data_IF_417537410312
#
_entry.id   IF_417537410312
#
_cell.length_a   1.000
_cell.length_b   1.000
_cell.length_c   1.000
_cell.angle_alpha   90.00
_cell.angle_beta   90.00
_cell.angle_gamma   90.00
#
_symmetry.space_group_name_H-M   'P 1'
#
loop_
_entity.id
_entity.type
_entity.pdbx_description
1 polymer ?
#
# COMPACT_ATOMS: atom_id res chain seq x y z
N UNK A 1 5.89 1.05 12.96
CA UNK A 1 6.91 1.70 13.69
C UNK A 1 8.18 2.04 12.54
N UNK A 2 9.18 3.13 13.02
CA UNK A 2 10.18 3.24 12.78
C UNK A 2 11.31 1.92 13.54
N UNK A 3 12.27 1.28 12.36
CA UNK A 3 13.28 0.61 12.75
C UNK A 3 14.67 1.48 13.71
N UNK A 4 15.14 0.81 14.38
CA UNK A 4 15.95 1.48 15.47
C UNK A 4 16.76 0.62 15.68
N UNK A 5 18.37 0.80 15.95
CA UNK A 5 19.86 0.29 15.45
C UNK A 5 19.31 -0.90 16.44
N UNK A 6 19.28 -1.25 17.56
CA UNK A 6 18.64 -2.88 18.54
C UNK A 6 18.09 -3.33 17.70
N UNK A 7 17.35 -3.23 16.30
CA UNK A 7 16.57 -4.33 15.25
C UNK A 7 17.48 -5.15 14.79
N UNK A 8 19.03 -5.09 14.93
CA UNK A 8 19.56 -5.83 14.06
C UNK A 8 20.32 -6.11 13.05
N UNK A 9 19.62 -4.97 11.88
CA UNK A 9 18.77 -5.07 10.58
C UNK A 9 20.63 -4.83 9.85
N UNK A 10 20.60 -5.83 9.08
CA UNK A 10 21.76 -5.77 8.44
C UNK A 10 21.52 -4.33 7.23
N UNK A 11 22.63 -3.51 6.86
CA UNK A 11 22.17 -2.34 6.08
C UNK A 11 21.42 -1.29 6.83
N UNK A 12 21.26 -1.45 8.14
CA UNK A 12 20.50 -0.61 8.47
C UNK A 12 21.11 1.05 8.60
N UNK A 13 21.95 1.74 8.42
CA UNK A 13 22.92 2.38 8.15
C UNK A 13 21.75 3.38 6.35
N UNK A 14 21.29 2.60 5.55
CA UNK A 14 20.85 3.02 4.35
C UNK A 14 19.22 3.47 4.75
N UNK A 15 18.07 2.41 6.21
CA UNK A 15 17.20 2.94 6.23
C UNK A 15 17.37 4.10 7.12
N UNK A 16 18.16 4.59 7.89
CA UNK A 16 18.62 6.01 7.78
C UNK A 16 18.38 6.67 7.80
N UNK A 17 18.82 6.93 5.94
CA UNK A 17 19.07 7.67 5.05
C UNK A 17 17.29 8.09 5.10
N UNK A 18 16.17 7.36 5.20
CA UNK A 18 14.96 7.29 5.13
C UNK A 18 14.12 7.01 6.48
N UNK A 19 15.20 8.02 7.45
CA UNK A 19 14.84 8.11 8.88
C UNK A 19 14.33 6.80 9.72
N UNK A 20 14.56 5.97 9.49
CA UNK A 20 14.46 4.50 9.79
C UNK A 20 13.39 3.60 9.50
N UNK A 21 12.98 4.43 8.38
CA UNK A 21 11.61 3.86 7.84
C UNK A 21 11.80 2.66 6.49
N UNK A 22 11.24 1.48 6.71
CA UNK A 22 11.53 -0.07 6.07
C UNK A 22 10.86 0.15 4.75
N UNK A 23 9.84 1.10 3.93
CA UNK A 23 9.44 1.30 2.86
C UNK A 23 10.47 0.82 1.73
N UNK A 24 10.02 0.31 0.49
CA UNK A 24 10.78 -0.43 -0.12
C UNK A 24 11.70 -1.71 -0.18
N UNK A 25 12.46 -1.47 1.38
CA UNK A 25 13.63 -2.16 1.52
C UNK A 25 13.23 -3.42 2.11
N UNK A 26 11.75 -3.77 2.71
CA UNK A 26 11.17 -4.81 3.24
C UNK A 26 11.16 -5.90 2.10
N UNK A 27 11.43 -5.61 0.76
CA UNK A 27 10.72 -6.77 -0.45
C UNK A 27 12.62 -7.80 -0.35
N UNK A 28 13.50 -7.05 0.02
CA UNK A 28 14.77 -7.27 -0.16
C UNK A 28 15.50 -7.62 0.99
N UNK A 29 14.71 -7.14 2.00
CA UNK A 29 15.43 -7.26 3.42
C UNK A 29 15.13 -8.66 4.38
N UNK A 30 15.75 -9.47 4.67
CA UNK A 30 14.78 -10.56 5.40
C UNK A 30 14.90 -10.11 6.63
N UNK A 31 15.48 -9.37 7.78
CA UNK A 31 15.61 -9.25 8.89
C UNK A 31 14.28 -8.00 9.21
N UNK A 32 14.53 -7.12 8.20
CA UNK A 32 13.10 -6.36 7.97
C UNK A 32 11.67 -7.18 8.21
N UNK A 33 12.05 -8.33 7.10
CA UNK A 33 10.31 -9.08 6.80
C UNK A 33 10.35 -10.20 8.09
N UNK A 34 11.24 -10.33 8.54
CA UNK A 34 11.69 -11.11 10.24
C UNK A 34 10.32 -10.25 11.32
N UNK A 35 10.83 -9.25 11.32
CA UNK A 35 10.36 -7.98 12.42
C UNK A 35 9.15 -7.90 12.05
N UNK A 36 8.70 -7.74 10.80
CA UNK A 36 7.22 -7.25 10.53
C UNK A 36 6.00 -8.69 10.81
N UNK A 37 6.84 -9.64 10.64
CA UNK A 37 6.26 -10.97 11.13
C UNK A 37 6.15 -10.92 12.38
N UNK A 38 7.39 -10.86 13.12
CA UNK A 38 7.25 -10.76 15.09
C UNK A 38 6.38 -9.86 14.96
N UNK A 39 6.00 -8.48 14.60
CA UNK A 39 5.00 -7.51 14.86
C UNK A 39 3.61 -7.99 14.87
N UNK A 40 3.52 -9.03 13.58
CA UNK A 40 2.01 -9.30 13.15
C UNK A 40 1.16 -10.51 14.23
N UNK A 41 2.62 -11.17 15.11
CA UNK A 41 1.85 -12.46 15.54
C UNK A 41 1.70 -11.27 17.09
N UNK A 42 2.68 -10.68 17.76
CA UNK A 42 2.61 -9.53 18.55
C UNK A 42 1.20 -8.75 18.79
N UNK A 43 0.71 -8.25 17.54
CA UNK A 43 -0.13 -7.38 17.51
C UNK A 43 -1.34 -8.24 17.15
N UNK A 44 -1.27 -9.19 16.12
CA UNK A 44 -3.13 -10.64 16.30
C UNK A 44 -3.08 -11.12 17.18
N UNK A 45 -1.94 -11.88 17.93
CA UNK A 45 -2.49 -12.27 19.36
C UNK A 45 -2.99 -11.81 20.75
N UNK A 46 -2.83 -10.29 20.47
CA UNK A 46 -3.13 -9.18 21.51
C UNK A 46 -4.89 -9.13 21.87
N UNK A 47 -5.30 -9.71 22.91
CA UNK A 47 -6.66 -10.15 23.77
C UNK A 47 -6.88 -8.55 23.84
N UNK A 48 -7.84 -8.11 23.00
CA UNK A 48 -8.99 -7.06 23.37
C UNK A 48 -9.58 -7.17 24.71
N UNK A 49 -9.25 -6.32 25.81
CA UNK A 49 -9.72 -5.59 26.98
C UNK A 49 -10.94 -5.83 27.53
N UNK A 50 -12.27 -5.18 26.40
CA UNK A 50 -13.11 -5.89 26.51
C UNK A 50 -13.73 -6.89 25.79
N UNK A 51 -13.58 -7.11 24.08
CA UNK A 51 -13.82 -8.56 23.82
C UNK A 51 -13.54 -9.73 24.09
N UNK A 52 -12.21 -9.63 24.62
CA UNK A 52 -11.49 -10.72 25.70
C UNK A 52 -11.10 -11.57 24.30
N UNK A 53 -11.18 -11.41 23.32
CA UNK A 53 -11.04 -12.11 21.57
C UNK A 53 -9.76 -11.24 21.66
N UNK A 54 -8.58 -12.39 20.72
CA UNK A 54 -7.60 -12.17 20.16
C UNK A 54 -7.95 -10.97 18.70
N UNK A 55 -7.10 -10.07 18.28
CA UNK A 55 -7.59 -9.22 17.19
C UNK A 55 -7.82 -10.11 16.05
N UNK A 56 -6.53 -11.25 15.57
CA UNK A 56 -7.36 -12.27 14.55
C UNK A 56 -8.91 -13.28 14.44
N UNK A 57 -9.17 -13.52 15.88
CA UNK A 57 -10.76 -14.04 16.58
C UNK A 57 -11.70 -13.03 16.56
N UNK A 58 -11.21 -11.49 16.67
CA UNK A 58 -12.62 -10.40 16.39
C UNK A 58 -13.36 -10.78 15.28
N UNK A 59 -14.61 -10.50 15.35
CA UNK A 59 -15.58 -10.78 14.20
C UNK A 59 -15.85 -9.18 14.25
N UNK A 60 -15.45 -7.91 14.61
CA UNK A 60 -15.25 -6.74 14.20
C UNK A 60 -14.21 -5.95 13.50
N UNK A 61 -12.86 -7.23 13.18
CA UNK A 61 -12.10 -6.84 12.00
C UNK A 61 -12.67 -7.90 10.74
N UNK A 62 -12.99 -7.10 9.72
CA UNK A 62 -13.03 -7.37 8.65
C UNK A 62 -12.00 -7.35 7.15
N UNK A 63 -10.98 -6.95 7.57
CA UNK A 63 -9.75 -6.99 6.67
C UNK A 63 -8.77 -6.34 6.99
N UNK A 64 -7.58 -6.82 6.86
CA UNK A 64 -6.27 -6.49 7.26
C UNK A 64 -5.40 -6.08 5.75
N UNK A 65 -4.55 -4.71 6.36
CA UNK A 65 -4.06 -4.15 5.29
C UNK A 65 -2.13 -4.99 5.89
N UNK A 66 -1.12 -4.64 5.33
CA UNK A 66 -0.33 -5.33 5.44
C UNK A 66 0.78 -4.25 5.34
N UNK A 67 0.88 -3.68 4.49
CA UNK A 67 1.59 -2.07 4.40
C UNK A 67 1.02 -1.32 3.93
N UNK A 68 1.12 0.10 4.56
CA UNK A 68 0.34 1.40 3.67
C UNK A 68 1.22 2.38 2.85
N UNK A 69 1.07 2.02 1.25
CA UNK A 69 1.66 2.75 0.48
C UNK A 69 2.81 2.57 0.05
N UNK A 70 3.32 1.29 -0.39
CA UNK A 70 4.95 0.32 -0.35
C UNK A 70 4.96 -0.19 -1.27
N UNK A 71 5.10 0.09 -2.40
CA UNK A 71 5.20 -0.69 -4.12
C UNK A 71 7.05 0.03 -4.31
N UNK A 72 7.63 -1.47 -4.95
CA UNK A 72 8.88 -0.92 -5.72
C UNK A 72 8.55 -0.98 -6.66
N UNK A 73 7.29 -1.12 -7.31
CA UNK A 73 7.17 -1.46 -8.97
C UNK A 73 7.10 0.19 -9.39
N UNK A 74 6.46 1.68 -8.83
CA UNK A 74 6.59 2.76 -8.91
C UNK A 74 7.49 3.51 -7.88
N UNK A 75 7.23 3.97 -6.94
CA UNK A 75 7.61 4.54 -6.00
C UNK A 75 8.81 4.37 -5.24
N UNK A 76 9.16 2.93 -4.54
CA UNK A 76 10.80 2.81 -3.63
C UNK A 76 11.67 1.80 -4.91
N UNK A 77 11.08 1.10 -5.99
CA UNK A 77 11.81 0.31 -6.56
C UNK A 77 13.52 1.10 -6.78
N UNK A 78 13.55 2.54 -7.26
CA UNK A 78 14.90 2.65 -7.80
C UNK A 78 15.54 3.02 -6.70
N UNK A 79 15.46 3.00 -4.77
CA UNK A 79 15.95 3.44 -3.99
C UNK A 79 17.25 2.52 -3.80
N UNK A 80 17.23 0.97 -4.36
CA UNK A 80 18.01 -0.35 -4.55
C UNK A 80 18.64 -0.11 -5.77
N UNK A 81 18.81 1.46 -6.70
CA UNK A 81 19.48 0.67 -7.65
C UNK A 81 21.55 1.66 -6.93
N UNK A 82 22.27 0.69 -7.95
CA UNK A 82 23.51 0.96 -7.47
C UNK A 82 24.42 2.57 -7.23
N UNK A 83 24.06 3.82 -8.13
CA UNK A 83 23.54 5.37 -7.64
C UNK A 83 22.89 5.67 -6.47
N UNK A 84 22.30 4.74 -6.13
CA UNK A 84 21.64 5.90 -4.41
C UNK A 84 22.19 5.85 -3.43
N UNK A 85 23.25 4.99 -3.30
CA UNK A 85 24.66 4.66 -2.07
C UNK A 85 23.94 4.05 -1.16
N UNK A 86 23.05 3.22 -1.55
CA UNK A 86 22.78 2.01 -0.54
C UNK A 86 22.92 0.47 -0.98
N UNK A 87 24.55 0.50 -1.39
CA UNK A 87 25.31 -0.75 -1.30
C UNK A 87 24.77 -2.36 -0.37
N UNK A 88 24.53 -2.63 0.00
CA UNK A 88 24.10 -3.41 1.15
C UNK A 88 22.49 -4.42 -0.11
N UNK A 89 21.66 -3.06 0.08
CA UNK A 89 20.40 -3.37 -0.84
C UNK A 89 20.53 -3.43 -1.91
N UNK A 90 21.40 -3.04 -2.59
CA UNK A 90 21.80 -2.92 -3.90
C UNK A 90 22.45 -4.13 -4.36
N UNK A 91 22.93 -4.61 -3.78
CA UNK A 91 23.69 -5.97 -3.62
C UNK A 91 22.99 -6.54 -4.08
N UNK A 92 21.86 -7.21 -2.79
CA UNK A 92 20.69 -8.02 -3.00
C UNK A 92 19.55 -7.81 -4.05
N UNK A 93 19.07 -6.64 -4.76
CA UNK A 93 18.44 -6.16 -5.98
C UNK A 93 18.66 -6.70 -6.94
N UNK A 94 20.29 -6.47 -7.34
CA UNK A 94 21.01 -6.40 -8.64
C UNK A 94 21.54 -8.30 -8.14
N UNK A 95 21.70 -9.06 -7.09
CA UNK A 95 21.86 -10.32 -7.46
C UNK A 95 20.71 -11.30 -7.79
N UNK A 96 19.01 -10.54 -7.11
CA UNK A 96 17.92 -10.92 -7.48
C UNK A 96 17.44 -10.74 -9.22
N UNK A 97 18.21 -9.37 -9.33
CA UNK A 97 17.21 -9.19 -10.65
C UNK A 97 18.21 -10.31 -11.76
N UNK A 98 19.41 -10.66 -11.34
CA UNK A 98 20.30 -11.33 -12.07
C UNK A 98 19.62 -12.97 -12.17
N UNK A 99 19.54 -13.47 -11.16
CA UNK A 99 18.38 -14.54 -10.67
C UNK A 99 17.39 -14.93 -11.43
N UNK A 100 16.50 -13.59 -11.58
CA UNK A 100 15.51 -13.35 -11.84
C UNK A 100 15.51 -13.67 -13.96
N UNK A 101 16.34 -12.91 -14.33
CA UNK A 101 16.45 -12.78 -15.77
C UNK A 101 17.15 -14.53 -16.11
N UNK A 102 17.94 -15.16 -15.42
CA UNK A 102 18.30 -16.44 -15.22
C UNK A 102 17.46 -17.81 -15.48
N UNK A 103 16.24 -17.47 -14.97
CA UNK A 103 15.52 -18.32 -14.93
C UNK A 103 13.87 -17.50 -15.59
N UNK A 104 13.87 -16.27 -15.89
CA UNK A 104 12.64 -16.74 -17.33
C UNK A 104 13.65 -15.77 -18.59
N UNK A 105 14.63 -16.20 -18.85
CA UNK A 105 15.40 -15.78 -20.35
C UNK A 105 15.13 -14.49 -20.51
N UNK A 106 14.07 -13.45 -19.77
CA UNK A 106 14.55 -11.70 -19.88
C UNK A 106 15.86 -10.85 -19.60
N UNK A 107 16.02 -9.97 -21.01
CA UNK A 107 17.22 -9.55 -20.89
C UNK A 107 17.83 -8.93 -20.03
N UNK A 108 18.68 -9.25 -18.84
CA UNK A 108 19.64 -8.78 -18.18
C UNK A 108 19.71 -7.37 -17.66
N UNK A 109 19.94 -6.74 -18.73
CA UNK A 109 20.60 -5.59 -18.61
C UNK A 109 19.63 -4.27 -18.69
N UNK A 110 17.84 -4.86 -18.84
CA UNK A 110 16.97 -3.80 -19.17
C UNK A 110 16.43 -4.31 -17.47
N UNK A 111 16.34 -6.01 -16.87
CA UNK A 111 15.71 -6.15 -15.86
C UNK A 111 15.70 -5.72 -14.53
N UNK A 112 17.15 -4.78 -14.66
CA UNK A 112 17.64 -4.19 -13.51
C UNK A 112 17.07 -2.88 -13.14
N UNK A 113 16.37 -2.33 -14.46
CA UNK A 113 16.05 -0.66 -14.71
C UNK A 113 15.06 -0.68 -14.33
N UNK A 114 14.60 -0.27 -12.55
CA UNK A 114 13.73 -0.05 -12.33
C UNK A 114 12.58 0.96 -12.66
N UNK A 115 13.38 1.99 -13.03
CA UNK A 115 12.35 3.07 -13.66
C UNK A 115 12.18 3.15 -15.18
N UNK A 116 12.26 1.53 -15.93
CA UNK A 116 11.59 1.81 -17.28
C UNK A 116 10.35 1.26 -16.99
N UNK A 117 9.20 0.83 -18.20
CA UNK A 117 8.86 -0.08 -18.36
C UNK A 117 9.43 -1.53 -18.65
N UNK A 118 8.30 -2.40 -19.02
CA UNK A 118 8.73 -3.74 -19.80
C UNK A 118 9.34 -4.85 -18.53
N UNK A 119 10.88 -5.26 -18.72
CA UNK A 119 11.26 -6.40 -18.22
C UNK A 119 11.57 -6.46 -16.25
N UNK A 120 11.30 -4.92 -16.35
CA UNK A 120 12.04 -4.38 -15.03
C UNK A 120 11.00 -4.24 -14.02
N UNK A 121 9.42 -4.53 -14.85
CA UNK A 121 8.56 -3.90 -14.10
C UNK A 121 8.02 -5.74 -13.58
N UNK A 122 8.24 -6.63 -14.67
CA UNK A 122 7.67 -7.98 -14.24
C UNK A 122 8.50 -8.56 -13.01
N UNK A 123 9.63 -8.08 -12.95
CA UNK A 123 10.86 -8.77 -11.99
C UNK A 123 10.14 -7.79 -10.31
N UNK A 124 9.93 -6.40 -10.34
CA UNK A 124 9.39 -5.87 -9.28
C UNK A 124 8.18 -6.56 -8.72
N UNK A 125 7.34 -6.77 -10.11
CA UNK A 125 5.93 -7.65 -9.26
C UNK A 125 6.52 -8.71 -9.05
N UNK A 126 7.52 -9.73 -9.56
CA UNK A 126 7.98 -10.75 -8.91
C UNK A 126 8.88 -11.01 -7.48
N UNK A 127 9.08 -9.56 -7.24
CA UNK A 127 9.80 -9.61 -6.21
C UNK A 127 8.96 -8.91 -4.89
N UNK A 128 7.54 -8.39 -5.37
CA UNK A 128 6.90 -8.06 -4.16
C UNK A 128 5.56 -9.45 -4.11
N UNK A 129 5.76 -10.23 -5.04
CA UNK A 129 4.69 -11.30 -4.84
C UNK A 129 5.48 -12.50 -4.22
N UNK A 130 6.56 -12.71 -3.97
CA UNK A 130 7.93 -13.63 -3.15
C UNK A 130 7.30 -13.13 -2.02
N UNK A 131 7.53 -11.85 -1.37
CA UNK A 131 7.23 -10.95 -0.32
C UNK A 131 5.80 -11.65 0.19
N UNK A 132 4.57 -10.84 -0.40
CA UNK A 132 3.29 -10.82 -0.15
C UNK A 132 2.74 -12.46 0.05
N UNK A 133 3.43 -13.49 -0.94
CA UNK A 133 3.40 -15.33 -0.40
C UNK A 133 3.63 -15.34 0.93
N UNK A 134 4.80 -15.01 1.24
CA UNK A 134 4.99 -15.65 2.51
C UNK A 134 4.46 -14.78 3.66
N UNK A 135 4.23 -13.36 3.35
CA UNK A 135 3.42 -12.93 4.81
C UNK A 135 2.27 -13.15 4.57
N UNK A 136 1.32 -13.53 3.39
CA UNK A 136 0.05 -13.98 3.74
C UNK A 136 0.04 -15.42 4.38
N UNK A 137 1.39 -16.01 3.73
CA UNK A 137 1.30 -17.57 4.39
C UNK A 137 1.78 -17.13 6.20
N UNK A 138 2.07 -16.39 6.45
CA UNK A 138 2.09 -16.14 8.02
C UNK A 138 1.08 -15.93 8.66
N UNK A 139 0.33 -15.21 8.26
CA UNK A 139 -0.67 -14.55 8.11
C UNK A 139 -1.77 -15.81 8.57
N UNK A 140 -1.69 -16.05 7.82
CA UNK A 140 -2.79 -17.61 7.47
C UNK A 140 -2.29 -18.77 8.52
N UNK A 141 -1.18 -18.84 9.22
CA UNK A 141 -0.83 -19.78 9.96
C UNK A 141 -0.90 -19.01 11.36
N UNK A 142 -0.98 -17.89 11.51
CA UNK A 142 -1.31 -17.23 12.57
C UNK A 142 -3.08 -17.67 13.06
N UNK A 143 -3.86 -18.10 12.20
CA UNK A 143 -5.18 -17.81 11.98
C UNK A 143 -6.06 -17.03 11.45
N UNK A 144 -5.72 -15.91 10.43
CA UNK A 144 -5.91 -14.95 10.35
C UNK A 144 -7.31 -15.63 9.05
N UNK A 145 -8.58 -14.88 9.17
CA UNK A 145 -9.73 -15.61 8.40
C UNK A 145 -10.03 -14.31 7.25
N UNK A 146 -9.86 -13.52 7.36
CA UNK A 146 -10.73 -12.10 6.98
C UNK A 146 -9.74 -11.81 5.45
N UNK A 147 -10.48 -11.00 4.65
CA UNK A 147 -9.35 -10.86 3.56
C UNK A 147 -8.18 -9.85 4.03
N UNK A 148 -7.07 -9.59 3.17
CA UNK A 148 -6.03 -9.29 3.22
C UNK A 148 -5.06 -8.44 2.26
N UNK A 149 -5.21 -7.07 2.08
CA UNK A 149 -4.51 -5.90 1.03
C UNK A 149 -3.00 -6.64 1.56
N UNK A 150 -1.89 -6.49 0.32
CA UNK A 150 -0.27 -6.82 0.59
C UNK A 150 -0.03 -5.66 0.74
N UNK A 151 -0.69 -4.41 -0.06
CA UNK A 151 -0.35 -3.09 0.13
C UNK A 151 -1.57 -2.25 -1.24
N UNK A 152 -1.53 -0.95 -1.20
CA UNK A 152 -2.53 -0.48 -2.11
C UNK A 152 -1.77 0.23 -3.14
N UNK A 153 -2.83 0.26 -4.32
CA UNK A 153 -1.98 1.55 -5.69
C UNK A 153 -2.38 2.20 -5.02
N UNK A 154 -1.42 3.78 -4.90
CA UNK A 154 -1.25 4.82 -5.07
C UNK A 154 -0.86 5.99 -5.77
N UNK A 155 -0.58 7.39 -5.32
CA UNK A 155 0.43 8.09 -5.56
C UNK A 155 0.84 8.42 -6.80
N UNK A 156 0.23 7.95 -8.13
CA UNK A 156 0.13 8.09 -9.77
C UNK A 156 0.97 6.18 -10.26
N UNK A 157 0.65 5.59 -9.20
CA UNK A 157 1.13 3.55 -9.71
C UNK A 157 0.68 3.38 -10.81
N UNK A 158 1.54 3.23 -11.89
CA UNK A 158 0.73 2.79 -13.22
C UNK A 158 0.19 1.45 -13.17
N UNK A 159 -0.73 0.70 -13.88
CA UNK A 159 -1.36 -0.30 -14.02
C UNK A 159 -0.30 -1.80 -13.93
N UNK A 160 1.37 -1.40 -14.35
CA UNK A 160 2.03 -2.88 -14.05
C UNK A 160 2.18 -3.24 -12.61
N UNK A 161 1.54 -2.44 -11.65
CA UNK A 161 1.69 -2.51 -10.10
C UNK A 161 0.84 -3.13 -9.98
N UNK A 162 -0.51 -3.77 -10.47
CA UNK A 162 -1.43 -3.88 -9.87
C UNK A 162 -1.01 -5.64 -9.52
N UNK A 163 -0.24 -6.83 -10.57
CA UNK A 163 -0.25 -7.71 -10.58
C UNK A 163 0.09 -8.57 -9.23
N UNK A 164 0.78 -7.80 -8.26
CA UNK A 164 1.10 -8.21 -7.07
C UNK A 164 0.52 -8.17 -5.94
N UNK A 165 -0.46 -7.17 -6.07
CA UNK A 165 -1.79 -6.86 -5.37
C UNK A 165 -2.73 -7.70 -5.68
N UNK A 166 -2.67 -8.67 -6.92
CA UNK A 166 -3.47 -9.71 -6.99
C UNK A 166 -3.09 -10.97 -6.22
N UNK A 167 -2.22 -10.99 -5.20
CA UNK A 167 -1.90 -11.88 -3.59
C UNK A 167 -2.76 -12.07 -2.91
N UNK A 168 -3.46 -10.68 -2.78
CA UNK A 168 -3.98 -10.13 -1.72
C UNK A 168 -5.37 -10.86 -1.85
N UNK A 169 -6.32 -10.98 -0.59
CA UNK A 169 -7.77 -11.40 -1.05
C UNK A 169 -8.95 -10.68 -1.34
N UNK A 170 -8.16 -9.06 -1.75
CA UNK A 170 -8.88 -8.39 -1.86
C UNK A 170 -7.76 -7.00 -2.68
N UNK A 171 -8.15 -6.01 -3.48
CA UNK A 171 -7.24 -4.87 -4.10
C UNK A 171 -7.62 -3.63 -3.25
N UNK A 172 -6.69 -3.14 -2.92
CA UNK A 172 -6.60 -2.01 -2.53
C UNK A 172 -6.20 -0.57 -3.07
N UNK A 173 -6.99 0.25 -3.08
CA UNK A 173 -6.83 1.65 -3.51
C UNK A 173 -6.52 2.72 -2.70
N UNK A 174 -5.81 3.82 -3.09
CA UNK A 174 -5.98 5.06 -2.36
C UNK A 174 -5.81 6.40 -2.98
N UNK A 175 -6.80 6.85 -3.15
CA UNK A 175 -6.93 7.94 -4.41
C UNK A 175 -7.92 9.77 -3.80
N UNK A 176 -6.96 10.58 -3.99
CA UNK A 176 -7.38 11.69 -3.74
C UNK A 176 -7.75 12.94 -4.86
N UNK A 177 -9.13 13.48 -4.09
CA UNK A 177 -9.63 14.73 -5.48
C UNK A 177 -9.15 15.61 -4.82
N UNK A 178 -9.09 16.38 -6.26
CA UNK A 178 -8.89 18.19 -5.99
C UNK A 178 -10.35 18.83 -5.84
N UNK A 179 -9.91 19.94 -5.95
CA UNK A 179 -11.49 21.36 -6.61
C UNK A 179 -11.57 20.52 -7.91
N UNK A 180 -12.48 21.08 -7.88
CA UNK A 180 -13.12 20.87 -9.53
C UNK A 180 -13.11 20.15 -10.16
N UNK A 181 -12.71 18.50 -10.01
CA UNK A 181 -12.95 17.04 -10.20
C UNK A 181 -14.13 16.54 -10.91
N UNK A 182 -15.33 17.49 -10.43
CA UNK A 182 -16.71 17.03 -10.76
C UNK A 182 -16.38 17.56 -11.92
N UNK A 183 -15.80 18.97 -12.57
CA UNK A 183 -16.06 20.07 -13.15
C UNK A 183 -15.43 19.49 -14.19
N UNK A 184 -14.38 18.21 -14.41
CA UNK A 184 -13.71 17.65 -15.00
C UNK A 184 -14.14 16.88 -16.12
N UNK A 185 -14.04 16.75 -17.27
CA UNK A 185 -14.74 15.88 -18.11
C UNK A 185 -14.00 14.56 -18.09
N UNK A 186 -14.25 13.53 -17.73
CA UNK A 186 -14.04 12.17 -17.42
C UNK A 186 -13.41 11.65 -18.81
N UNK A 187 -13.71 12.17 -20.03
CA UNK A 187 -13.24 11.40 -21.04
C UNK A 187 -11.83 11.84 -21.91
N UNK A 188 -11.30 13.04 -20.96
CA UNK A 188 -10.43 13.44 -21.49
C UNK A 188 -9.69 13.80 -20.32
N UNK A 189 -9.96 13.96 -19.07
CA UNK A 189 -9.20 14.06 -18.09
C UNK A 189 -9.48 13.37 -17.03
N UNK A 190 -8.54 12.14 -16.49
CA UNK A 190 -8.58 11.46 -15.27
C UNK A 190 -8.53 12.35 -13.80
N UNK A 191 -9.48 11.96 -13.32
CA UNK A 191 -9.38 12.36 -12.00
C UNK A 191 -9.38 11.44 -10.46
N UNK A 192 -9.57 11.73 -9.70
CA UNK A 192 -9.74 10.60 -8.53
C UNK A 192 -10.34 9.17 -8.31
N UNK A 193 -11.61 9.55 -9.13
CA UNK A 193 -12.37 8.19 -9.57
C UNK A 193 -11.79 7.50 -10.47
N UNK A 194 -11.34 7.99 -11.54
CA UNK A 194 -10.70 7.48 -12.76
C UNK A 194 -9.71 6.65 -11.99
N UNK A 195 -8.50 6.94 -11.29
CA UNK A 195 -8.10 6.23 -10.71
C UNK A 195 -8.13 5.14 -9.58
N UNK A 196 -9.43 5.10 -9.10
CA UNK A 196 -10.36 4.03 -8.18
C UNK A 196 -10.49 2.78 -9.98
N UNK A 197 -10.95 3.39 -10.69
CA UNK A 197 -11.57 2.62 -11.56
C UNK A 197 -10.22 1.76 -12.17
N UNK A 198 -8.82 2.60 -12.25
CA UNK A 198 -7.95 2.22 -12.55
C UNK A 198 -7.51 0.76 -11.78
N UNK A 199 -7.96 1.44 -10.44
CA UNK A 199 -7.20 -0.17 -9.63
C UNK A 199 -7.99 -1.36 -9.69
N UNK A 200 -9.28 -1.14 -10.93
CA UNK A 200 -10.49 -2.40 -10.65
C UNK A 200 -9.37 -3.42 -11.38
N UNK A 201 -9.46 -4.92 -10.65
CA UNK A 201 -8.81 -6.16 -11.14
C UNK A 201 -10.27 -7.20 -11.61
N UNK A 202 -10.35 -7.42 -12.69
CA UNK A 202 -11.33 -8.07 -13.12
C UNK A 202 -11.46 -9.74 -12.18
N UNK A 203 -12.82 -9.88 -11.65
CA UNK A 203 -12.89 -11.10 -10.48
C UNK A 203 -12.13 -11.05 -9.11
N UNK A 204 -11.82 -9.81 -9.08
CA UNK A 204 -11.21 -9.29 -7.41
C UNK A 204 -11.95 -8.47 -7.06
N UNK A 205 -12.43 -8.22 -5.54
CA UNK A 205 -13.28 -7.42 -4.74
C UNK A 205 -12.31 -6.12 -4.86
N UNK A 206 -12.59 -4.91 -4.74
CA UNK A 206 -12.14 -3.41 -4.66
C UNK A 206 -12.34 -2.87 -3.42
N UNK A 207 -11.75 -2.68 -2.58
CA UNK A 207 -11.72 -1.74 -1.31
C UNK A 207 -10.93 -0.53 -1.62
N UNK A 208 -11.38 0.58 -1.10
CA UNK A 208 -10.69 2.12 -1.39
C UNK A 208 -10.70 2.69 0.05
N UNK A 209 -9.68 1.55 1.05
CA UNK A 209 -9.48 2.07 2.51
C UNK A 209 -9.05 3.64 2.45
N UNK A 210 -8.75 4.40 1.55
CA UNK A 210 -8.48 5.80 1.53
C UNK A 210 -8.38 6.47 0.54
N UNK A 211 -10.19 7.67 0.47
CA UNK A 211 -10.00 8.74 0.04
C UNK A 211 -10.58 9.69 0.59
N UNK A 212 -10.51 10.82 -0.51
CA UNK A 212 -10.62 12.02 0.38
C UNK A 212 -10.63 12.99 -1.24
N UNK A 213 -11.66 14.35 -0.72
CA UNK A 213 -11.31 15.67 -1.23
C UNK A 213 -10.65 17.14 -0.29
N UNK A 214 -9.83 17.68 -0.05
CA UNK A 214 -9.00 18.21 1.04
C UNK A 214 -10.01 19.07 1.52
N UNK A 215 -10.38 19.79 2.06
CA UNK A 215 -10.84 20.93 2.55
C UNK A 215 -10.07 22.31 2.12
N UNK A 216 -10.82 23.04 1.65
CA UNK A 216 -11.97 23.74 1.48
C UNK A 216 -12.33 23.44 0.25
N UNK A 217 -12.01 22.83 -0.53
CA UNK A 217 -12.01 22.64 -2.32
C UNK A 217 -14.01 22.16 -2.13
N UNK A 218 -14.52 22.71 -3.22
CA UNK A 218 -15.74 22.42 -3.34
C UNK A 218 -16.44 21.66 -3.56
N UNK A 219 -15.75 20.67 -3.61
CA UNK A 219 -16.15 19.22 -4.42
C UNK A 219 -16.63 18.36 -3.21
N UNK A 220 -15.76 18.74 -1.87
CA UNK A 220 -15.88 18.13 -0.41
C UNK A 220 -16.98 18.19 -0.10
N UNK A 221 -17.80 18.76 -0.24
CA UNK A 221 -19.31 18.64 0.36
C UNK A 221 -20.02 17.09 -0.88
N UNK A 222 -19.52 17.14 -1.91
CA UNK A 222 -20.39 16.49 -2.74
C UNK A 222 -19.57 14.92 -2.56
N UNK A 223 -18.14 15.25 -2.72
CA UNK A 223 -17.18 13.96 -2.87
C UNK A 223 -17.76 12.12 -2.69
N UNK A 224 -18.35 12.68 -1.59
CA UNK A 224 -19.32 11.22 -0.57
C UNK A 224 -20.11 10.67 -1.60
N UNK A 225 -20.79 11.81 -1.76
CA UNK A 225 -22.44 11.20 -2.83
C UNK A 225 -21.94 10.68 -3.99
N UNK A 226 -20.81 11.39 -5.06
CA UNK A 226 -20.35 11.27 -5.71
C UNK A 226 -19.38 9.82 -6.26
N UNK A 227 -18.32 9.54 -5.57
CA UNK A 227 -18.02 8.25 -4.92
C UNK A 227 -18.86 7.52 -4.61
N UNK A 228 -19.64 7.39 -3.68
CA UNK A 228 -20.80 6.30 -3.89
C UNK A 228 -21.85 5.92 -5.06
N UNK A 229 -21.99 7.05 -5.05
CA UNK A 229 -23.07 6.86 -6.69
C UNK A 229 -21.67 5.51 -8.14
N UNK A 230 -20.92 6.25 -7.82
CA UNK A 230 -19.98 5.03 -8.82
C UNK A 230 -19.25 3.91 -8.34
N UNK A 231 -19.40 3.95 -7.10
CA UNK A 231 -18.89 2.84 -6.38
C UNK A 231 -19.87 1.55 -6.70
N UNK A 232 -21.65 2.28 -6.67
CA UNK A 232 -22.49 1.64 -6.82
C UNK A 232 -23.22 0.72 -8.01
N UNK A 233 -22.38 1.65 -9.25
CA UNK A 233 -22.46 1.35 -10.73
C UNK A 233 -21.19 0.56 -10.63
N UNK A 234 -20.11 0.62 -10.55
CA UNK A 234 -18.81 -0.21 -10.54
C UNK A 234 -18.62 -1.31 -9.65
N UNK A 235 -19.51 -1.46 -8.81
CA UNK A 235 -19.49 -2.77 -8.32
C UNK A 235 -18.16 -2.80 -7.06
N UNK A 236 -17.93 -1.58 -6.49
CA UNK A 236 -16.78 -1.42 -5.86
C UNK A 236 -17.19 -1.89 -4.10
N UNK A 237 -16.24 -2.72 -3.43
CA UNK A 237 -17.08 -3.08 -2.14
C UNK A 237 -17.05 -2.62 -0.94
N UNK A 238 -15.64 -1.74 -0.48
CA UNK A 238 -15.46 -1.39 0.48
C UNK A 238 -15.23 0.21 0.74
N UNK A 239 -15.26 1.28 0.01
CA UNK A 239 -15.51 2.61 0.01
C UNK A 239 -15.05 2.85 1.53
N UNK A 240 -13.83 3.68 1.37
CA UNK A 240 -13.55 4.08 3.23
C UNK A 240 -12.61 5.63 3.17
N UNK A 241 -13.79 6.36 3.83
CA UNK A 241 -13.30 7.91 3.77
C UNK A 241 -12.60 7.84 4.96
N UNK A 242 -10.88 8.77 3.70
CA UNK A 242 -10.08 8.91 4.64
C UNK A 242 -9.96 10.40 5.38
N UNK A 243 -10.15 10.83 6.33
CA UNK A 243 -10.10 10.10 7.54
C UNK A 243 -11.19 10.79 8.54
N UNK A 244 -11.36 10.03 9.98
CA UNK A 244 -11.72 10.72 10.47
C UNK A 244 -11.29 11.55 11.97
N UNK A 245 -10.42 11.36 12.27
CA UNK A 245 -9.38 12.35 12.71
C UNK A 245 -7.97 12.01 12.41
N UNK A 246 -6.94 13.04 12.22
CA UNK A 246 -5.58 12.74 12.38
C UNK A 246 -5.01 13.21 13.78
N UNK A 247 -5.72 13.92 14.39
CA UNK A 247 -5.26 14.54 15.41
C UNK A 247 -6.28 14.12 16.96
N UNK A 248 -5.97 14.10 17.85
CA UNK A 248 -6.61 13.28 19.56
C UNK A 248 -7.98 14.22 19.26
N UNK A 249 -9.05 13.22 19.77
CA UNK A 249 -10.04 14.29 19.42
C UNK A 249 -10.32 15.01 20.81
N UNK A 250 -10.79 16.65 20.88
CA UNK A 250 -10.35 17.41 21.65
C UNK A 250 -11.82 18.34 21.50
N UNK A 251 -11.82 18.79 21.99
CA UNK A 251 -13.18 19.95 22.01
C UNK A 251 -12.83 21.21 21.21
N UNK A 252 -13.86 22.20 20.66
CA UNK A 252 -13.75 21.82 19.08
C UNK A 252 -12.78 22.70 18.59
N UNK A 253 -12.31 21.61 17.07
CA UNK A 253 -11.12 22.25 16.54
C UNK A 253 -11.98 22.45 14.94
N UNK A 254 -10.63 23.54 14.59
CA UNK A 254 -11.28 24.18 12.96
C UNK A 254 -11.14 23.38 11.89
N UNK A 255 -12.16 23.12 10.86
CA UNK A 255 -11.79 22.34 9.68
C UNK A 255 -10.49 22.00 9.59
N UNK A 256 -10.01 20.72 9.52
CA UNK A 256 -8.95 20.22 8.97
C UNK A 256 -8.55 20.24 7.50
N UNK A 257 -8.08 19.93 7.02
CA UNK A 257 -7.79 19.49 5.37
C UNK A 257 -8.09 17.81 5.32
N UNK A 258 -8.02 16.95 5.77
CA UNK A 258 -8.38 15.62 5.77
C UNK A 258 -9.23 15.39 6.58
N UNK A 259 -9.79 16.46 8.20
CA UNK A 259 -9.81 15.27 9.22
C UNK A 259 -11.81 15.94 8.77
N UNK A 260 -12.81 14.15 8.86
CA UNK A 260 -14.58 14.72 8.69
C UNK A 260 -15.03 15.17 10.23
N UNK A 261 -13.80 15.05 11.21
CA UNK A 261 -14.57 15.19 12.60
C UNK A 261 -15.50 16.66 12.97
N UNK A 262 -14.55 17.68 12.41
CA UNK A 262 -14.81 18.95 12.80
C UNK A 262 -15.21 19.55 11.09
N UNK A 263 -15.66 19.02 9.98
CA UNK A 263 -15.79 19.26 9.07
C UNK A 263 -17.07 20.02 8.86
N UNK A 264 -17.98 21.05 8.44
CA UNK A 264 -18.99 21.72 8.33
C UNK A 264 -19.61 21.24 6.90
N UNK A 265 -19.22 20.26 6.07
CA UNK A 265 -19.31 19.91 4.74
C UNK A 265 -20.27 18.95 4.96
#
# INVERSE_FOLDING_TARGET
RLFLPGDGIEGYAELLKQRGSGKGFNYFNERVEKLMRDFNQAYLSHKNTYTRLAYKDDPAVVGLLITNENDITHHFGNRMLPDKGNPHHSKQFMDRARAFSQRTGLPQDKTWRAWEPGPSKIFLNDQEHQFNTRMLAHLKSLGVRVPVATTNTWGLMPLCGLPALTDGGWIDCHSYGKAEALSANPRYQANFISWIGAAQVYGRPLAITEWNVPYPAADRSMAATYLMAIASLQGWDAPMLYGYAQNRLSYPRRASQWSTYADPA
#
